data_IF_824063327274
#
_entry.id   IF_824063327274
#
_cell.length_a   1.000
_cell.length_b   1.000
_cell.length_c   1.000
_cell.angle_alpha   90.00
_cell.angle_beta   90.00
_cell.angle_gamma   90.00
#
_symmetry.space_group_name_H-M   'P 1'
#
loop_
_entity.id
_entity.type
_entity.pdbx_description
1 polymer ?
#
# COMPACT_ATOMS: atom_id res chain seq x y z
N UNK A 1 18.83 -16.17 71.85
CA UNK A 1 18.16 -15.30 73.53
C UNK A 1 16.91 -15.11 72.76
N UNK A 2 15.63 -15.20 73.75
CA UNK A 2 14.69 -14.42 73.88
C UNK A 2 13.73 -13.49 72.47
N UNK A 3 13.06 -14.21 71.87
CA UNK A 3 11.51 -14.72 72.48
C UNK A 3 10.72 -13.63 72.50
N UNK A 4 9.26 -13.80 71.94
CA UNK A 4 8.36 -13.21 72.46
C UNK A 4 7.30 -11.52 72.57
N UNK A 5 6.82 -11.05 71.90
CA UNK A 5 5.38 -11.23 72.19
C UNK A 5 4.34 -10.59 71.04
N UNK A 6 3.54 -10.50 70.71
CA UNK A 6 2.33 -11.31 71.21
C UNK A 6 0.99 -11.03 70.70
N UNK A 7 -0.01 -11.78 69.88
CA UNK A 7 -1.39 -11.56 69.08
C UNK A 7 -2.77 -11.91 70.57
N UNK A 8 -4.25 -11.58 70.64
CA UNK A 8 -4.57 -11.00 69.43
C UNK A 8 -5.65 -9.66 70.21
N UNK A 9 -6.47 -9.11 69.64
CA UNK A 9 -7.87 -8.69 69.87
C UNK A 9 -8.46 -7.10 68.89
N UNK A 10 -9.25 -8.25 68.41
CA UNK A 10 -10.77 -8.02 68.87
C UNK A 10 -11.83 -6.25 68.30
N UNK A 11 -12.06 -5.98 67.10
CA UNK A 11 -12.61 -5.34 67.04
C UNK A 11 -13.55 -5.18 65.91
N UNK A 12 -15.15 -5.65 66.34
CA UNK A 12 -16.20 -5.73 64.92
C UNK A 12 -16.97 -4.70 64.73
N UNK A 13 -17.34 -4.86 63.47
CA UNK A 13 -18.57 -4.42 62.64
C UNK A 13 -18.56 -3.73 61.04
N UNK A 14 -19.34 -3.64 60.38
CA UNK A 14 -19.09 -3.75 59.08
C UNK A 14 -19.53 -2.62 58.39
N UNK A 15 -18.63 -2.68 57.17
CA UNK A 15 -18.75 -1.41 56.44
C UNK A 15 -20.28 -1.85 55.65
N UNK A 16 -20.97 -0.66 55.40
CA UNK A 16 -22.25 -1.02 55.14
C UNK A 16 -22.67 -0.80 53.19
N UNK A 17 -23.20 -1.62 52.93
CA UNK A 17 -23.68 -1.70 51.62
C UNK A 17 -24.75 -0.81 51.33
N UNK A 18 -24.95 -0.04 49.84
CA UNK A 18 -25.36 0.67 48.89
C UNK A 18 -26.51 2.16 49.14
N UNK A 19 -26.62 2.49 48.85
CA UNK A 19 -27.90 3.45 47.88
C UNK A 19 -28.01 4.80 48.03
N UNK A 20 -27.77 6.04 47.22
CA UNK A 20 -28.39 6.95 47.22
C UNK A 20 -27.83 7.71 45.67
N UNK A 21 -28.36 7.60 44.44
CA UNK A 21 -29.59 8.28 44.46
C UNK A 21 -29.42 9.50 43.85
N UNK A 22 -29.41 10.25 43.02
CA UNK A 22 -30.24 11.77 42.48
C UNK A 22 -29.27 12.62 42.24
N UNK A 23 -29.38 13.44 41.04
CA UNK A 23 -29.07 14.82 40.54
C UNK A 23 -27.72 14.41 39.43
N UNK A 24 -28.02 15.32 38.45
CA UNK A 24 -28.55 16.54 37.94
C UNK A 24 -29.01 16.19 36.15
N UNK A 25 -30.34 16.05 35.62
CA UNK A 25 -30.70 15.63 34.53
C UNK A 25 -31.14 17.49 33.89
N UNK A 26 -30.92 17.88 33.41
CA UNK A 26 -31.71 19.30 32.51
C UNK A 26 -31.06 19.78 31.55
N UNK A 27 -31.05 19.18 30.49
CA UNK A 27 -30.96 19.78 29.05
C UNK A 27 -32.65 19.82 28.57
N UNK A 28 -33.18 20.93 28.13
CA UNK A 28 -34.78 20.57 27.51
C UNK A 28 -34.37 20.76 26.38
N UNK A 29 -35.21 19.90 25.29
CA UNK A 29 -35.93 19.83 23.92
C UNK A 29 -35.85 21.05 23.82
N UNK A 30 -35.42 21.74 22.02
CA UNK A 30 -35.67 22.64 21.29
C UNK A 30 -35.63 22.37 20.00
N UNK A 31 -37.11 22.99 19.28
CA UNK A 31 -37.63 22.34 18.33
C UNK A 31 -37.11 21.80 17.17
N UNK A 32 -37.98 21.48 16.23
CA UNK A 32 -37.73 21.37 14.90
C UNK A 32 -38.01 22.26 13.90
N UNK A 33 -37.48 22.91 12.54
CA UNK A 33 -37.94 24.15 12.04
C UNK A 33 -36.48 24.82 12.22
N UNK A 34 -35.92 25.37 10.97
CA UNK A 34 -36.07 25.39 9.50
C UNK A 34 -35.47 24.76 8.35
N UNK A 35 -35.45 24.45 7.58
CA UNK A 35 -34.83 24.33 6.40
C UNK A 35 -34.29 25.43 6.11
N UNK A 36 -32.74 25.65 6.29
CA UNK A 36 -32.27 26.91 5.01
C UNK A 36 -31.24 25.86 4.51
N UNK A 37 -31.25 25.52 2.85
CA UNK A 37 -30.41 25.20 2.28
C UNK A 37 -28.82 25.50 2.22
N UNK A 38 -27.85 25.04 2.88
CA UNK A 38 -26.71 25.01 2.24
C UNK A 38 -26.58 24.20 0.88
N UNK A 39 -26.43 25.31 0.03
CA UNK A 39 -26.29 24.51 -1.42
C UNK A 39 -24.61 24.04 -1.41
N UNK A 40 -24.62 22.97 -0.98
CA UNK A 40 -22.86 22.29 -1.00
C UNK A 40 -22.86 22.52 -2.34
N UNK A 41 -21.16 23.16 -2.64
CA UNK A 41 -20.60 23.38 -4.03
C UNK A 41 -20.42 22.14 -4.61
N UNK A 42 -21.58 22.00 -5.61
CA UNK A 42 -21.59 20.23 -6.56
C UNK A 42 -20.90 20.37 -7.86
N UNK A 43 -19.92 20.81 -7.59
CA UNK A 43 -18.32 21.17 -8.84
C UNK A 43 -17.08 20.55 -8.52
N UNK A 44 -16.50 20.19 -6.90
CA UNK A 44 -15.23 20.24 -6.70
C UNK A 44 -14.68 18.37 -6.20
N UNK A 45 -15.89 17.67 -6.27
CA UNK A 45 -15.63 16.94 -5.41
C UNK A 45 -14.90 15.39 -6.24
N UNK A 46 -15.01 15.60 -7.95
CA UNK A 46 -14.95 14.86 -8.68
C UNK A 46 -13.95 15.29 -9.81
N UNK A 47 -13.19 15.82 -9.74
CA UNK A 47 -11.79 16.49 -10.48
C UNK A 47 -10.92 15.21 -10.34
N UNK A 48 -10.52 14.62 -11.37
CA UNK A 48 -9.53 13.54 -11.33
C UNK A 48 -8.75 14.24 -11.89
N UNK A 49 -7.65 13.57 -11.21
CA UNK A 49 -5.95 13.98 -11.26
C UNK A 49 -5.44 14.16 -12.35
N UNK A 50 -5.29 12.34 -12.90
CA UNK A 50 -5.01 11.26 -14.15
C UNK A 50 -5.53 12.87 -15.09
N UNK A 51 -6.93 13.05 -15.53
CA UNK A 51 -7.42 13.92 -16.74
C UNK A 51 -7.17 15.08 -16.22
N UNK A 52 -6.56 16.02 -15.20
CA UNK A 52 -6.08 17.24 -15.25
C UNK A 52 -4.83 17.57 -15.72
N UNK A 53 -3.76 16.39 -14.96
CA UNK A 53 -2.46 16.24 -15.62
C UNK A 53 -2.24 16.09 -17.03
N UNK A 54 -3.31 15.34 -17.62
CA UNK A 54 -3.03 15.03 -19.18
C UNK A 54 -3.65 16.33 -19.58
N UNK A 55 -4.42 16.94 -19.23
CA UNK A 55 -4.55 18.13 -20.17
C UNK A 55 -3.89 19.09 -19.79
N UNK A 56 -3.20 19.57 -18.34
CA UNK A 56 -2.23 20.50 -18.09
C UNK A 56 -0.75 20.00 -19.41
N UNK A 57 -0.42 19.03 -19.16
CA UNK A 57 0.68 18.27 -20.37
C UNK A 57 0.10 18.88 -21.61
N UNK A 58 -1.06 18.36 -22.12
CA UNK A 58 -1.29 18.78 -23.81
C UNK A 58 -1.56 19.98 -24.24
N UNK A 59 -2.01 20.92 -23.11
CA UNK A 59 -2.68 22.31 -22.93
C UNK A 59 -1.02 23.47 -23.11
N UNK A 60 -0.53 22.94 -22.22
CA UNK A 60 0.90 23.96 -21.13
C UNK A 60 2.42 23.40 -21.03
N UNK A 61 2.13 22.00 -20.94
CA UNK A 61 3.48 21.62 -20.76
C UNK A 61 4.25 21.08 -21.75
N UNK A 62 3.76 20.37 -23.06
CA UNK A 62 4.67 19.99 -23.97
C UNK A 62 4.46 21.14 -24.89
N UNK A 63 4.05 22.04 -25.52
CA UNK A 63 4.15 22.86 -25.92
C UNK A 63 5.45 24.45 -25.51
N UNK A 64 5.68 23.99 -24.26
CA UNK A 64 6.86 24.47 -23.52
C UNK A 64 7.90 23.87 -24.20
N UNK A 65 7.76 22.59 -23.16
CA UNK A 65 8.91 21.74 -24.14
C UNK A 65 9.02 21.83 -25.55
N UNK A 66 8.24 21.90 -26.03
CA UNK A 66 8.56 21.55 -27.95
C UNK A 66 9.88 22.89 -28.20
N UNK A 67 9.68 24.07 -27.16
CA UNK A 67 10.28 25.19 -27.58
C UNK A 67 11.45 25.44 -26.61
N UNK A 68 11.66 24.78 -25.83
CA UNK A 68 13.09 24.93 -24.89
C UNK A 68 13.89 23.34 -24.84
N UNK A 69 13.48 22.29 -24.96
CA UNK A 69 13.64 21.02 -24.90
C UNK A 69 13.28 19.79 -25.48
N UNK A 70 13.51 20.01 -27.00
CA UNK A 70 12.62 19.30 -27.95
C UNK A 70 13.35 17.39 -27.84
N UNK A 71 14.46 17.78 -27.46
CA UNK A 71 15.13 16.83 -27.64
C UNK A 71 14.66 15.58 -26.08
N UNK A 72 14.39 16.52 -25.05
CA UNK A 72 13.78 15.81 -23.77
C UNK A 72 12.59 15.31 -23.89
N UNK A 73 11.28 15.61 -25.04
CA UNK A 73 10.72 15.16 -25.94
C UNK A 73 10.74 13.70 -27.16
N UNK A 74 12.35 14.10 -27.61
CA UNK A 74 12.48 12.78 -28.69
C UNK A 74 12.38 11.63 -28.02
N UNK A 75 13.65 11.91 -27.02
CA UNK A 75 13.68 10.60 -26.13
C UNK A 75 13.10 10.46 -24.54
N UNK A 76 12.75 11.09 -23.81
CA UNK A 76 11.94 11.06 -22.65
C UNK A 76 10.24 10.57 -22.64
N UNK A 77 9.67 10.03 -21.59
CA UNK A 77 8.72 9.87 -21.10
C UNK A 77 7.97 10.88 -20.37
N UNK A 78 6.96 11.56 -20.75
CA UNK A 78 5.61 12.07 -19.75
C UNK A 78 4.23 11.57 -19.87
N UNK A 79 3.92 11.54 -18.30
CA UNK A 79 2.96 11.11 -17.60
C UNK A 79 2.54 11.56 -15.84
N UNK A 80 1.71 10.69 -15.38
CA UNK A 80 1.23 10.35 -14.10
C UNK A 80 1.53 9.28 -13.54
N UNK A 81 2.82 8.96 -12.72
CA UNK A 81 3.04 7.41 -12.25
C UNK A 81 3.66 7.56 -10.64
N UNK A 82 3.79 6.56 -10.38
CA UNK A 82 4.91 6.97 -8.99
C UNK A 82 3.44 6.46 -7.84
N UNK A 83 4.10 7.46 -6.82
CA UNK A 83 3.44 7.02 -5.28
C UNK A 83 2.00 7.91 -5.24
N UNK A 84 1.52 8.60 -6.17
CA UNK A 84 0.48 9.21 -6.09
C UNK A 84 -0.38 8.42 -6.06
N UNK A 85 -1.68 8.75 -5.35
CA UNK A 85 -3.11 8.07 -4.99
C UNK A 85 -3.81 7.74 -6.28
N UNK A 86 -3.84 9.46 -7.14
CA UNK A 86 -3.97 9.50 -8.32
C UNK A 86 -4.10 8.16 -9.65
N UNK A 87 -2.30 7.16 -9.22
CA UNK A 87 -1.51 6.48 -9.54
C UNK A 87 -3.14 5.20 -9.48
N UNK A 88 -3.82 4.93 -8.38
CA UNK A 88 -4.28 4.18 -8.28
C UNK A 88 -5.90 4.45 -8.92
N UNK A 89 -6.60 5.30 -9.11
CA UNK A 89 -7.32 6.00 -8.56
C UNK A 89 -8.59 5.84 -7.22
N UNK A 90 -7.02 6.54 -6.41
CA UNK A 90 -7.57 6.98 -5.46
C UNK A 90 -8.06 8.24 -4.67
N UNK A 91 -7.65 9.07 -5.42
CA UNK A 91 -7.69 10.35 -5.73
C UNK A 91 -9.26 11.43 -4.88
N UNK A 92 -9.32 10.73 -3.64
CA UNK A 92 -10.71 11.71 -2.87
C UNK A 92 -10.61 12.80 -2.52
N UNK A 93 -11.28 13.26 -2.00
CA UNK A 93 -10.63 14.86 -1.14
C UNK A 93 -10.20 14.55 0.11
N UNK A 94 -9.60 13.41 0.65
CA UNK A 94 -8.84 13.10 1.80
C UNK A 94 -7.72 13.02 1.06
N UNK A 95 -7.00 12.71 0.16
CA UNK A 95 -5.62 12.22 0.09
C UNK A 95 -5.62 13.63 -1.35
N UNK A 96 -5.71 14.97 -1.37
CA UNK A 96 -5.40 16.06 -2.10
C UNK A 96 -4.23 16.91 -1.44
N UNK A 97 -3.45 16.47 -0.19
CA UNK A 97 -2.54 17.06 0.49
C UNK A 97 -0.94 16.89 0.23
N UNK A 98 -0.81 15.70 -0.83
CA UNK A 98 -0.02 15.82 -1.69
C UNK A 98 0.35 14.94 -2.68
N UNK A 99 0.98 15.08 -3.51
CA UNK A 99 1.05 14.67 -5.34
C UNK A 99 0.11 14.55 -5.83
N UNK A 100 -1.22 15.76 -5.80
CA UNK A 100 -2.02 16.01 -6.41
C UNK A 100 -2.13 16.75 -7.17
N UNK A 101 -3.12 17.29 -8.19
CA UNK A 101 -3.14 18.38 -9.21
C UNK A 101 -2.83 18.26 -10.53
N UNK A 102 -2.59 20.03 -11.04
CA UNK A 102 -2.34 19.75 -12.05
C UNK A 102 -0.63 19.48 -12.13
N UNK A 103 -0.27 18.51 -12.57
CA UNK A 103 1.45 17.96 -12.41
C UNK A 103 1.59 17.03 -13.93
N UNK A 104 3.00 17.15 -13.65
CA UNK A 104 3.16 15.99 -14.47
C UNK A 104 4.90 15.14 -14.55
N UNK A 105 4.58 13.95 -14.70
CA UNK A 105 6.23 13.18 -14.10
C UNK A 105 6.46 13.15 -15.91
N UNK A 106 7.96 13.40 -15.42
CA UNK A 106 9.23 13.48 -16.86
C UNK A 106 9.89 12.79 -16.43
N UNK A 107 10.14 11.29 -17.94
CA UNK A 107 11.80 10.63 -17.39
C UNK A 107 12.32 10.54 -18.51
N UNK A 108 13.16 11.55 -18.37
CA UNK A 108 14.75 11.18 -19.42
C UNK A 108 15.22 9.97 -19.54
N UNK A 109 16.38 9.70 -20.15
CA UNK A 109 17.57 8.55 -20.39
C UNK A 109 18.73 9.29 -19.22
N UNK A 110 19.29 9.04 -18.26
CA UNK A 110 19.53 9.49 -17.21
C UNK A 110 21.29 10.41 -17.83
N UNK A 111 21.79 9.65 -18.57
CA UNK A 111 22.85 10.94 -19.34
C UNK A 111 22.86 12.17 -20.31
N UNK A 112 21.20 11.90 -20.85
CA UNK A 112 20.32 13.31 -20.97
C UNK A 112 20.06 14.38 -19.83
N UNK A 113 19.78 13.92 -18.82
CA UNK A 113 19.61 14.86 -17.67
C UNK A 113 20.96 15.13 -17.32
N UNK A 114 22.00 14.64 -17.23
CA UNK A 114 23.21 14.35 -16.55
C UNK A 114 23.60 15.73 -17.70
N UNK A 115 23.47 15.80 -18.97
CA UNK A 115 24.22 16.67 -19.64
C UNK A 115 23.50 18.27 -20.17
N UNK A 116 22.09 17.60 -19.74
CA UNK A 116 20.85 18.78 -19.49
C UNK A 116 21.70 20.26 -18.41
N UNK A 117 21.19 20.94 -19.11
CA UNK A 117 21.28 22.73 -18.12
C UNK A 117 20.52 22.53 -17.03
N UNK A 118 21.09 22.61 -15.79
CA UNK A 118 20.31 22.48 -14.76
C UNK A 118 18.87 23.69 -14.78
N UNK A 119 19.31 25.13 -15.69
CA UNK A 119 18.15 25.49 -15.21
C UNK A 119 16.83 25.66 -16.44
N UNK A 120 17.20 24.51 -17.35
CA UNK A 120 16.16 24.09 -18.55
C UNK A 120 14.97 23.95 -17.64
N UNK A 121 14.25 23.41 -16.72
CA UNK A 121 13.41 23.34 -15.92
C UNK A 121 12.36 24.48 -15.49
N UNK A 122 13.36 25.22 -15.37
CA UNK A 122 12.75 27.13 -14.80
C UNK A 122 12.51 27.24 -15.73
N UNK A 123 13.34 27.38 -17.01
CA UNK A 123 12.76 27.62 -18.39
C UNK A 123 11.44 27.28 -19.17
N UNK A 124 11.28 26.03 -18.89
CA UNK A 124 10.13 25.18 -19.14
C UNK A 124 8.74 26.16 -18.63
N UNK A 125 9.01 25.88 -17.13
CA UNK A 125 8.17 26.75 -16.07
C UNK A 125 7.81 27.31 -15.87
N UNK A 126 8.79 28.71 -16.71
CA UNK A 126 8.88 30.19 -17.11
C UNK A 126 7.19 30.61 -17.65
N UNK A 127 6.89 29.88 -19.26
CA UNK A 127 5.67 29.94 -19.20
C UNK A 127 4.94 29.55 -18.80
N UNK A 128 4.65 28.58 -17.76
CA UNK A 128 3.23 28.06 -17.18
C UNK A 128 2.70 29.39 -15.99
N UNK A 129 1.45 28.96 -15.59
CA UNK A 129 0.86 29.99 -15.00
C UNK A 129 0.84 29.92 -13.51
N UNK A 130 0.26 30.04 -12.20
CA UNK A 130 0.34 29.89 -11.39
C UNK A 130 -0.86 28.96 -10.56
N UNK A 131 -1.75 28.85 -11.84
CA UNK A 131 -3.08 27.84 -11.41
C UNK A 131 -3.73 27.80 -12.55
N UNK A 132 -4.00 26.24 -12.86
CA UNK A 132 -4.69 26.08 -14.66
C UNK A 132 -5.76 25.33 -13.57
N UNK A 133 -6.65 25.40 -14.72
CA UNK A 133 -8.30 25.25 -14.27
C UNK A 133 -8.89 25.20 -12.58
N UNK A 134 -8.31 26.49 -12.40
CA UNK A 134 -8.66 26.63 -10.89
C UNK A 134 -7.87 26.19 -9.74
N UNK A 135 -6.90 24.72 -10.18
CA UNK A 135 -6.02 24.60 -9.63
C UNK A 135 -4.32 24.65 -9.22
N UNK A 136 -4.15 24.95 -7.83
CA UNK A 136 -2.52 25.63 -7.85
C UNK A 136 -1.74 24.48 -8.75
N UNK A 137 -0.75 24.85 -9.01
CA UNK A 137 0.51 23.98 -9.21
C UNK A 137 1.24 23.87 -7.99
N UNK A 138 1.29 22.68 -7.61
CA UNK A 138 2.42 22.54 -6.33
C UNK A 138 3.95 22.21 -6.59
N UNK A 139 4.83 22.78 -5.62
CA UNK A 139 6.28 22.17 -6.34
C UNK A 139 6.30 20.89 -5.59
N UNK A 140 6.48 19.73 -6.16
CA UNK A 140 6.88 18.33 -5.64
C UNK A 140 8.35 18.27 -5.69
N UNK A 141 8.96 17.16 -5.16
CA UNK A 141 10.12 16.88 -4.69
C UNK A 141 11.27 17.28 -4.93
N UNK A 142 11.41 17.79 -6.63
CA UNK A 142 12.17 18.67 -7.42
C UNK A 142 12.17 19.72 -7.53
N UNK A 143 11.15 20.68 -6.98
CA UNK A 143 10.83 21.89 -6.31
C UNK A 143 10.44 22.98 -7.78
N UNK A 144 9.73 22.49 -8.57
CA UNK A 144 9.72 23.17 -9.77
C UNK A 144 8.10 22.98 -9.39
N UNK A 145 7.28 23.80 -9.80
CA UNK A 145 5.93 23.65 -9.74
C UNK A 145 5.14 22.89 -11.24
N UNK A 146 4.34 21.85 -10.96
CA UNK A 146 3.66 21.15 -11.69
C UNK A 146 4.79 20.06 -12.43
N UNK A 147 5.62 20.31 -12.15
CA UNK A 147 6.80 19.77 -13.12
C UNK A 147 7.86 18.84 -12.68
N UNK A 148 8.01 17.36 -12.13
CA UNK A 148 8.52 16.43 -11.76
C UNK A 148 9.42 15.41 -12.80
N UNK A 149 10.76 16.20 -12.80
CA UNK A 149 11.35 15.67 -13.77
C UNK A 149 12.48 14.69 -13.12
N UNK A 150 13.50 13.49 -13.76
CA UNK A 150 14.12 12.53 -13.19
C UNK A 150 14.55 11.79 -14.20
N UNK A 151 15.78 11.42 -14.14
CA UNK A 151 16.08 9.85 -14.62
C UNK A 151 15.42 8.55 -15.05
N UNK A 152 15.02 8.15 -16.01
CA UNK A 152 14.78 6.47 -16.04
C UNK A 152 15.46 5.27 -14.99
N UNK A 153 16.73 5.27 -15.07
CA UNK A 153 17.71 4.46 -14.33
C UNK A 153 17.68 5.20 -12.77
N UNK A 154 17.90 6.48 -12.25
CA UNK A 154 17.65 7.14 -10.76
C UNK A 154 15.89 6.50 -10.41
N UNK A 155 14.88 6.80 -11.33
CA UNK A 155 13.47 6.51 -10.68
C UNK A 155 13.41 4.79 -10.52
N UNK A 156 13.93 3.78 -11.75
CA UNK A 156 14.11 2.64 -11.53
C UNK A 156 15.47 2.22 -9.53
N UNK A 157 15.72 2.78 -10.03
CA UNK A 157 16.57 2.28 -8.47
C UNK A 157 16.32 2.92 -7.03
N UNK A 158 15.49 4.25 -7.05
CA UNK A 158 15.05 4.69 -5.93
C UNK A 158 13.34 3.47 -5.72
N UNK A 159 12.36 3.05 -6.78
CA UNK A 159 11.22 2.46 -6.48
C UNK A 159 11.93 0.60 -6.14
N UNK A 160 12.38 -0.19 -7.20
CA UNK A 160 12.90 -1.19 -7.39
C UNK A 160 14.01 -1.86 -7.40
N UNK A 161 14.96 -0.94 -7.29
CA UNK A 161 16.54 -0.95 -6.59
C UNK A 161 17.47 -1.64 -7.90
N UNK A 162 16.74 -1.01 -9.30
CA UNK A 162 17.38 -1.31 -10.41
C UNK A 162 17.91 -0.14 -11.61
N UNK A 163 18.80 -0.27 -12.00
CA UNK A 163 18.70 1.02 -13.36
C UNK A 163 18.10 0.58 -14.61
N UNK A 164 17.22 -0.89 -14.27
CA UNK A 164 16.52 -1.00 -15.73
C UNK A 164 15.79 -2.71 -15.19
N UNK A 165 15.48 -3.52 -16.40
CA UNK A 165 14.82 -4.13 -16.21
C UNK A 165 15.45 -5.56 -15.82
N UNK A 166 14.92 -6.18 -14.74
CA UNK A 166 15.37 -7.47 -14.39
C UNK A 166 15.82 -8.92 -15.33
N UNK A 167 16.90 -9.39 -15.18
CA UNK A 167 17.73 -9.92 -16.33
C UNK A 167 17.46 -11.55 -15.98
N UNK A 168 17.55 -11.75 -14.71
CA UNK A 168 17.59 -12.82 -13.94
C UNK A 168 16.14 -12.91 -13.19
N UNK A 169 15.70 -14.67 -12.87
CA UNK A 169 14.75 -14.81 -11.72
C UNK A 169 15.24 -14.01 -10.66
N UNK A 170 16.30 -14.28 -9.80
CA UNK A 170 17.35 -13.65 -8.73
C UNK A 170 16.59 -11.94 -8.85
N UNK A 171 16.93 -11.74 -9.90
CA UNK A 171 16.50 -9.78 -9.76
C UNK A 171 15.22 -9.44 -9.56
N UNK A 172 14.09 -10.49 -10.38
CA UNK A 172 12.77 -10.79 -9.59
C UNK A 172 12.14 -10.55 -8.65
N UNK A 173 13.23 -11.40 -8.06
CA UNK A 173 12.95 -11.88 -5.95
C UNK A 173 13.38 -10.59 -5.95
N UNK A 174 14.42 -9.90 -6.22
CA UNK A 174 14.88 -8.74 -5.06
C UNK A 174 14.36 -7.22 -5.50
N UNK A 175 12.98 -7.34 -6.60
CA UNK A 175 12.85 -6.00 -6.55
C UNK A 175 11.74 -5.96 -5.42
N UNK A 176 11.05 -5.23 -4.75
CA UNK A 176 10.30 -5.07 -3.85
C UNK A 176 8.66 -5.65 -4.76
N UNK A 177 7.89 -6.35 -4.49
CA UNK A 177 6.66 -6.55 -4.84
C UNK A 177 5.25 -5.49 -5.31
N UNK A 178 5.22 -4.72 -4.03
CA UNK A 178 4.54 -3.66 -3.20
C UNK A 178 5.08 -2.19 -4.18
N UNK A 179 6.85 -2.39 -4.79
CA UNK A 179 6.62 -0.98 -4.90
C UNK A 179 7.14 -1.06 -6.72
N UNK A 180 6.98 -2.59 -7.52
CA UNK A 180 6.75 -2.65 -8.63
C UNK A 180 5.01 -1.83 -9.27
N UNK A 181 4.56 -2.02 -8.34
CA UNK A 181 3.13 -1.48 -8.38
C UNK A 181 3.42 0.41 -9.03
N UNK A 182 4.23 0.60 -8.42
CA UNK A 182 4.48 2.06 -8.60
C UNK A 182 5.16 2.41 -9.49
N UNK A 183 6.04 1.34 -10.56
CA UNK A 183 6.21 1.86 -11.74
C UNK A 183 5.46 1.67 -13.06
N UNK A 184 4.33 0.75 -12.56
CA UNK A 184 3.65 0.05 -13.99
C UNK A 184 2.01 1.13 -13.39
N UNK A 185 1.80 2.17 -12.58
CA UNK A 185 0.43 2.30 -12.39
C UNK A 185 0.56 3.47 -12.53
N UNK A 186 -0.79 4.14 -12.99
CA UNK A 186 -0.81 5.67 -13.51
C UNK A 186 -1.19 5.75 -14.86
N UNK A 187 -0.47 6.81 -15.80
CA UNK A 187 -0.32 6.94 -16.82
C UNK A 187 0.67 7.39 -17.87
N UNK A 188 1.48 6.55 -19.08
CA UNK A 188 1.88 7.91 -20.08
C UNK A 188 1.19 7.81 -20.82
N UNK A 189 1.49 9.11 -21.42
CA UNK A 189 0.87 10.08 -22.56
C UNK A 189 1.67 10.01 -23.67
N UNK A 190 3.32 10.25 -23.38
CA UNK A 190 3.98 10.16 -24.59
C UNK A 190 5.29 9.72 -23.76
N UNK A 191 5.74 9.22 -24.72
CA UNK A 191 7.38 8.44 -25.07
C UNK A 191 8.16 8.66 -25.75
N UNK A 192 9.05 9.25 -25.81
CA UNK A 192 9.62 9.57 -27.70
C UNK A 192 10.63 7.91 -27.65
N UNK A 193 11.33 8.02 -27.27
CA UNK A 193 12.49 6.50 -27.21
C UNK A 193 11.42 5.25 -27.04
N UNK A 194 10.27 5.15 -26.50
CA UNK A 194 9.83 3.54 -26.17
C UNK A 194 10.34 3.13 -24.74
N UNK A 195 11.38 3.65 -24.31
CA UNK A 195 12.20 3.14 -23.45
C UNK A 195 11.31 3.03 -21.79
N UNK A 196 10.56 3.99 -21.15
CA UNK A 196 10.20 3.57 -20.33
C UNK A 196 8.99 2.41 -20.04
N UNK A 197 8.11 3.25 -21.49
CA UNK A 197 6.61 2.09 -21.96
C UNK A 197 7.30 0.52 -22.25
N UNK A 198 8.35 0.57 -22.46
CA UNK A 198 8.78 -0.95 -22.99
C UNK A 198 9.38 -1.59 -21.40
N UNK A 199 9.76 -0.64 -20.68
CA UNK A 199 10.19 -1.26 -19.44
C UNK A 199 8.76 -1.67 -18.41
N UNK A 200 7.71 -0.72 -18.53
CA UNK A 200 6.41 -0.90 -18.01
C UNK A 200 5.72 -2.08 -18.60
N UNK A 201 5.99 -2.24 -19.97
CA UNK A 201 5.26 -3.91 -20.67
C UNK A 201 5.85 -5.39 -19.99
N UNK A 202 7.07 -4.75 -19.92
CA UNK A 202 7.76 -6.40 -19.53
C UNK A 202 7.80 -6.66 -17.77
N UNK A 203 7.44 -5.25 -17.02
CA UNK A 203 7.31 -5.37 -15.80
C UNK A 203 5.12 -5.77 -15.98
N UNK A 204 4.54 -5.39 -16.89
CA UNK A 204 3.08 -6.06 -16.98
C UNK A 204 2.76 -7.36 -17.45
N UNK A 205 3.39 -7.80 -18.17
CA UNK A 205 3.71 -9.53 -18.36
C UNK A 205 4.06 -10.34 -17.39
N UNK A 206 4.25 -9.70 -16.62
CA UNK A 206 4.18 -10.19 -14.68
C UNK A 206 5.51 -11.54 -14.59
N UNK A 207 5.21 -12.02 -13.42
CA UNK A 207 6.56 -12.87 -12.72
C UNK A 207 6.73 -13.91 -13.97
N UNK A 208 7.78 -14.08 -14.43
CA UNK A 208 8.29 -15.61 -14.96
C UNK A 208 8.01 -16.70 -13.54
N UNK A 209 7.59 -17.81 -14.39
CA UNK A 209 6.63 -18.77 -13.67
C UNK A 209 7.35 -19.09 -12.11
N UNK A 210 8.44 -19.45 -12.45
CA UNK A 210 9.46 -20.13 -11.26
C UNK A 210 9.62 -18.80 -10.25
N UNK A 211 9.90 -17.74 -10.79
CA UNK A 211 9.71 -16.67 -9.54
C UNK A 211 8.01 -16.62 -8.72
N UNK A 212 7.07 -16.46 -9.78
CA UNK A 212 5.36 -16.48 -9.20
C UNK A 212 4.92 -17.37 -8.42
N UNK A 213 5.54 -18.40 -8.48
CA UNK A 213 5.54 -20.00 -7.80
C UNK A 213 6.43 -19.54 -6.35
N UNK A 214 7.45 -19.12 -6.25
CA UNK A 214 8.19 -18.77 -5.54
C UNK A 214 7.94 -17.63 -4.46
N UNK A 215 7.48 -16.56 -5.14
CA UNK A 215 6.81 -15.80 -4.15
C UNK A 215 5.22 -16.51 -3.46
N UNK A 216 4.54 -16.75 -4.43
CA UNK A 216 3.20 -17.48 -3.82
C UNK A 216 3.84 -18.28 -2.44
N UNK A 217 4.65 -19.22 -2.57
CA UNK A 217 5.40 -20.21 -1.43
C UNK A 217 5.59 -19.46 -0.35
N UNK A 218 5.91 -18.25 -0.46
CA UNK A 218 6.65 -17.18 0.62
C UNK A 218 5.37 -17.07 1.21
N UNK A 219 4.02 -16.51 0.73
CA UNK A 219 2.69 -15.59 1.47
C UNK A 219 2.22 -17.17 2.09
N UNK A 220 2.53 -18.39 1.10
CA UNK A 220 1.71 -19.54 1.86
C UNK A 220 2.55 -20.25 3.31
N UNK A 221 3.69 -20.11 2.92
CA UNK A 221 4.18 -20.36 4.98
C UNK A 221 3.88 -19.31 5.75
N UNK A 222 3.79 -17.84 5.69
CA UNK A 222 3.81 -16.67 6.50
C UNK A 222 2.07 -16.61 6.77
N UNK A 223 1.36 -16.14 5.90
CA UNK A 223 -0.05 -16.69 6.44
C UNK A 223 -0.76 -17.49 7.27
N UNK A 224 -0.04 -18.62 6.82
CA UNK A 224 -0.63 -19.94 7.40
C UNK A 224 -0.12 -19.83 8.74
N UNK A 225 1.75 -20.69 8.80
CA UNK A 225 2.53 -21.05 9.57
C UNK A 225 2.89 -19.53 10.34
N UNK A 226 3.34 -18.55 10.33
CA UNK A 226 3.46 -17.23 10.63
C UNK A 226 2.27 -16.47 10.96
N UNK A 227 1.36 -16.63 10.47
CA UNK A 227 0.05 -16.08 10.58
C UNK A 227 -1.24 -16.79 11.51
N UNK A 228 -1.89 -17.74 10.66
CA UNK A 228 -3.32 -18.14 11.53
C UNK A 228 -3.05 -19.17 12.57
N UNK A 229 -1.98 -19.99 12.41
CA UNK A 229 -1.30 -20.84 13.51
C UNK A 229 -0.65 -19.99 14.59
N UNK A 230 -0.29 -18.98 14.19
CA UNK A 230 0.01 -18.14 15.14
C UNK A 230 -0.70 -17.61 16.28
N UNK A 231 -1.46 -16.83 15.73
CA UNK A 231 -2.80 -16.47 15.98
C UNK A 231 -3.07 -17.09 17.14
N UNK A 232 -3.77 -18.22 16.75
CA UNK A 232 -4.89 -19.53 17.40
C UNK A 232 -4.02 -19.92 18.76
N UNK A 233 -2.80 -20.32 18.59
CA UNK A 233 -1.59 -19.96 19.48
C UNK A 233 -1.66 -18.87 20.43
N UNK A 234 -1.69 -17.79 20.17
CA UNK A 234 -2.01 -16.78 20.79
C UNK A 234 -3.55 -16.29 21.36
N UNK A 235 -4.25 -16.91 20.99
CA UNK A 235 -5.82 -17.05 22.08
C UNK A 235 -5.79 -18.04 22.85
N UNK A 236 -5.40 -19.07 22.56
CA UNK A 236 -4.94 -20.26 24.00
C UNK A 236 -4.43 -19.84 24.97
N UNK A 237 -2.85 -18.94 24.89
CA UNK A 237 -2.29 -18.56 25.80
C UNK A 237 -2.59 -16.97 26.37
N UNK A 238 -3.89 -16.33 26.04
CA UNK A 238 -4.43 -14.91 26.37
C UNK A 238 -3.53 -13.85 26.14
N UNK A 239 -3.20 -13.74 24.81
CA UNK A 239 -1.95 -13.30 24.25
C UNK A 239 -2.39 -12.19 23.36
N UNK A 240 -3.01 -11.37 23.84
CA UNK A 240 -4.00 -10.19 22.98
C UNK A 240 -3.31 -9.77 22.34
N UNK A 241 -2.21 -8.89 22.59
CA UNK A 241 -1.59 -7.89 22.06
C UNK A 241 -0.43 -8.50 20.07
N UNK A 242 -0.60 -9.87 20.84
CA UNK A 242 0.20 -10.50 19.84
C UNK A 242 -0.73 -11.30 18.58
N UNK A 243 -2.17 -11.51 19.41
CA UNK A 243 -3.17 -11.83 18.95
C UNK A 243 -3.53 -10.59 17.63
N UNK A 244 -3.83 -9.29 18.19
CA UNK A 244 -4.42 -8.52 17.11
C UNK A 244 -3.78 -8.58 16.00
N UNK A 245 -1.63 -7.98 16.50
CA UNK A 245 -0.50 -7.97 15.18
C UNK A 245 -0.91 -9.28 14.29
N UNK A 246 -0.66 -10.66 14.93
CA UNK A 246 -0.83 -11.59 13.94
C UNK A 246 -2.29 -11.55 13.11
N UNK A 247 -3.20 -10.98 13.46
CA UNK A 247 -4.64 -11.05 13.15
C UNK A 247 -4.50 -9.97 11.87
N UNK A 248 -4.00 -8.97 12.10
CA UNK A 248 -3.77 -7.48 11.26
C UNK A 248 -2.95 -8.51 9.95
N UNK A 249 -1.75 -9.09 9.93
CA UNK A 249 -0.84 -9.49 9.39
C UNK A 249 -1.45 -10.89 8.23
N UNK A 250 -2.15 -11.29 9.19
CA UNK A 250 -2.43 -12.39 8.42
C UNK A 250 -3.48 -12.25 7.13
N UNK A 251 -4.54 -10.97 7.70
CA UNK A 251 -5.31 -10.45 6.88
C UNK A 251 -4.74 -9.70 5.87
N UNK A 252 -3.55 -9.10 5.83
CA UNK A 252 -3.27 -8.74 4.68
C UNK A 252 -2.20 -9.77 3.45
N UNK A 253 -1.64 -10.45 4.02
CA UNK A 253 -0.53 -11.58 3.71
C UNK A 253 -1.83 -12.31 2.82
N UNK A 254 -3.34 -12.35 3.73
CA UNK A 254 -4.06 -13.16 2.72
C UNK A 254 -4.82 -12.69 1.39
N UNK A 255 -4.87 -11.13 1.53
CA UNK A 255 -5.31 -10.50 0.21
C UNK A 255 -4.06 -10.10 -0.38
N UNK A 256 -3.04 -10.23 -0.22
CA UNK A 256 -1.68 -10.18 -1.24
C UNK A 256 -1.29 -11.33 -1.88
N UNK A 257 -2.05 -12.61 -1.28
CA UNK A 257 -1.88 -13.74 -1.89
C UNK A 257 -2.94 -13.82 -2.96
N UNK A 258 -4.13 -13.36 -2.85
CA UNK A 258 -4.97 -13.25 -3.50
C UNK A 258 -4.46 -12.20 -5.02
N UNK A 259 -3.87 -11.44 -4.66
CA UNK A 259 -3.11 -10.31 -5.84
C UNK A 259 -2.43 -11.32 -6.97
N UNK A 260 -1.40 -11.92 -5.65
CA UNK A 260 -0.74 -12.90 -6.82
C UNK A 260 -1.39 -14.25 -7.61
N UNK A 261 -2.50 -14.46 -7.05
CA UNK A 261 -2.94 -15.59 -7.90
C UNK A 261 -3.80 -15.04 -8.88
N UNK A 262 -4.36 -13.41 -9.07
CA UNK A 262 -5.05 -13.16 -10.00
C UNK A 262 -3.82 -12.66 -11.03
N UNK A 263 -2.76 -12.46 -10.91
CA UNK A 263 -1.72 -12.18 -11.29
C UNK A 263 -1.55 -10.55 -11.57
N UNK A 264 -1.65 -9.78 -10.53
CA UNK A 264 -2.02 -8.69 -9.99
C UNK A 264 -0.82 -8.21 -9.53
N UNK A 265 0.15 -6.91 -9.29
CA UNK A 265 0.66 -6.29 -8.20
C UNK A 265 -0.10 -5.68 -7.72
N UNK A 266 0.14 -6.22 -6.20
CA UNK A 266 -0.72 -5.70 -5.15
C UNK A 266 -0.14 -4.27 -4.61
N UNK A 267 -1.02 -3.26 -4.33
CA UNK A 267 -0.25 -1.48 -3.92
C UNK A 267 -0.29 -1.82 -2.37
N UNK A 268 0.56 -0.58 -2.02
CA UNK A 268 0.91 -0.52 -0.24
C UNK A 268 -0.88 -0.36 0.48
N UNK A 269 -0.37 -1.02 1.13
CA UNK A 269 -1.36 -1.12 2.75
C UNK A 269 -2.33 -0.20 2.83
N UNK A 270 -2.24 1.11 2.48
CA UNK A 270 -3.22 1.96 2.63
C UNK A 270 -4.21 1.73 0.95
N UNK A 271 -3.91 0.80 0.42
CA UNK A 271 -5.04 0.97 -0.95
C UNK A 271 -5.18 -0.80 -0.86
N UNK A 272 -4.56 -1.35 -0.36
CA UNK A 272 -4.60 -2.78 -0.38
C UNK A 272 -5.99 -3.68 -0.29
N UNK A 273 -6.69 -3.15 0.55
CA UNK A 273 -8.53 -3.26 0.53
C UNK A 273 -9.31 -2.79 -0.58
N UNK A 274 -9.33 -1.20 -1.18
CA UNK A 274 -9.85 -0.85 -1.97
C UNK A 274 -9.32 -0.98 -3.42
N UNK A 275 -8.27 -2.12 -3.33
CA UNK A 275 -8.18 -2.55 -4.76
C UNK A 275 -8.01 -3.89 -4.77
N UNK A 276 -8.44 -4.64 -3.38
CA UNK A 276 -8.60 -5.97 -3.40
C UNK A 276 -9.90 -6.19 -3.79
N UNK A 277 -11.29 -5.39 -3.56
CA UNK A 277 -12.39 -5.61 -3.65
C UNK A 277 -12.33 -5.58 -5.32
N UNK A 278 -11.50 -4.83 -6.01
CA UNK A 278 -11.95 -5.14 -7.53
C UNK A 278 -11.07 -5.68 -7.99
N UNK A 279 -10.80 -7.40 -7.92
CA UNK A 279 -10.22 -8.22 -8.42
C UNK A 279 -11.36 -9.17 -8.66
N UNK A 280 -11.01 -9.73 -10.01
CA UNK A 280 -12.13 -10.67 -10.56
C UNK A 280 -12.24 -11.92 -9.93
N UNK A 281 -11.55 -12.74 -9.38
CA UNK A 281 -11.10 -13.91 -8.87
C UNK A 281 -11.32 -13.71 -7.18
N UNK A 282 -11.70 -14.71 -6.40
CA UNK A 282 -11.53 -14.63 -4.87
C UNK A 282 -12.13 -13.21 -4.16
N UNK A 283 -12.03 -11.76 -4.33
CA UNK A 283 -12.67 -11.51 -4.01
C UNK A 283 -13.65 -11.06 -3.46
N UNK A 284 -15.02 -11.46 -4.61
CA UNK A 284 -16.16 -11.68 -3.97
C UNK A 284 -16.66 -12.54 -3.14
N UNK A 285 -16.03 -13.78 -3.15
CA UNK A 285 -16.57 -14.59 -1.89
C UNK A 285 -15.41 -13.70 -0.41
N UNK A 286 -14.26 -13.53 -0.64
CA UNK A 286 -13.20 -13.13 0.46
C UNK A 286 -13.71 -11.51 1.39
N UNK A 287 -14.43 -11.11 0.17
CA UNK A 287 -14.83 -9.37 0.71
C UNK A 287 -15.82 -9.64 1.99
N UNK A 288 -16.84 -10.07 2.29
CA UNK A 288 -17.88 -10.55 3.03
C UNK A 288 -17.53 -10.88 4.48
N UNK A 289 -16.06 -12.34 4.10
CA UNK A 289 -15.61 -12.41 5.30
C UNK A 289 -14.76 -11.70 5.87
N UNK A 290 -14.02 -11.08 5.06
CA UNK A 290 -12.84 -10.28 5.67
C UNK A 290 -13.28 -8.93 6.07
N UNK A 291 -14.81 -8.16 5.40
CA UNK A 291 -15.66 -7.68 6.45
C UNK A 291 -15.98 -7.77 8.07
N UNK A 292 -17.05 -9.03 7.72
CA UNK A 292 -17.38 -9.87 9.22
C UNK A 292 -15.93 -10.04 9.96
N UNK A 293 -14.66 -10.17 9.48
CA UNK A 293 -13.21 -10.45 10.59
C UNK A 293 -12.90 -9.18 11.04
N UNK A 294 -12.91 -8.01 10.53
CA UNK A 294 -12.77 -6.60 11.23
C UNK A 294 -13.93 -5.94 12.04
N UNK A 295 -15.17 -6.44 11.54
CA UNK A 295 -15.91 -5.67 12.97
C UNK A 295 -15.42 -5.67 14.43
N UNK A 296 -15.91 -5.08 15.05
CA UNK A 296 -16.05 -4.94 16.45
C UNK A 296 -16.46 -6.25 17.47
N UNK A 297 -17.70 -6.33 17.12
CA UNK A 297 -18.69 -7.61 17.93
C UNK A 297 -17.95 -8.92 17.11
N UNK A 298 -17.28 -9.33 16.44
CA UNK A 298 -16.83 -10.69 15.49
C UNK A 298 -16.13 -11.48 16.74
N UNK A 299 -16.10 -12.34 17.32
CA UNK A 299 -15.29 -13.52 18.19
C UNK A 299 -13.83 -13.54 17.65
N UNK A 300 -12.86 -14.13 18.49
CA UNK A 300 -11.89 -14.41 18.25
C UNK A 300 -11.97 -15.81 17.46
N UNK A 301 -12.46 -16.40 17.60
CA UNK A 301 -12.69 -17.89 17.40
C UNK A 301 -13.96 -17.94 16.15
N UNK A 302 -14.50 -17.22 15.84
CA UNK A 302 -15.05 -16.65 14.78
C UNK A 302 -14.23 -15.61 13.51
N UNK A 303 -13.24 -15.10 14.04
CA UNK A 303 -12.39 -14.68 13.56
C UNK A 303 -11.14 -15.99 12.38
N UNK A 304 -10.99 -16.70 13.50
CA UNK A 304 -9.85 -17.78 12.48
C UNK A 304 -10.71 -18.81 12.05
N UNK A 305 -12.20 -18.93 12.10
CA UNK A 305 -13.17 -20.05 11.04
C UNK A 305 -12.83 -18.82 10.05
N UNK A 306 -13.49 -17.29 9.87
CA UNK A 306 -13.14 -16.92 8.72
C UNK A 306 -11.67 -16.65 7.72
N UNK A 307 -10.62 -16.94 8.79
CA UNK A 307 -9.66 -17.08 7.96
C UNK A 307 -9.29 -18.39 7.95
N UNK A 308 -9.93 -19.61 8.57
CA UNK A 308 -9.52 -20.57 7.49
C UNK A 308 -10.47 -20.97 5.95
N UNK A 309 -11.91 -20.09 6.22
CA UNK A 309 -12.20 -20.02 5.08
C UNK A 309 -11.67 -19.26 3.92
N UNK A 310 -11.24 -18.33 4.15
CA UNK A 310 -10.17 -17.40 3.03
C UNK A 310 -9.08 -18.02 2.92
N UNK A 311 -7.98 -19.07 3.79
CA UNK A 311 -7.39 -19.76 3.24
C UNK A 311 -7.66 -21.42 2.29
N UNK A 312 -8.89 -21.50 2.45
CA UNK A 312 -9.48 -22.81 1.70
C UNK A 312 -9.81 -22.25 0.36
N UNK A 313 -10.62 -20.98 0.38
CA UNK A 313 -10.56 -20.26 -1.03
C UNK A 313 -9.36 -20.02 -1.78
N UNK A 314 -8.10 -19.67 -1.46
CA UNK A 314 -6.83 -19.60 -1.98
C UNK A 314 -6.26 -20.52 -2.20
N UNK A 315 -6.42 -21.82 -1.77
CA UNK A 315 -5.60 -23.16 -2.09
C UNK A 315 -6.60 -23.78 -2.64
N UNK A 316 -8.25 -23.68 -2.80
CA UNK A 316 -9.18 -24.31 -4.34
C UNK A 316 -8.11 -23.33 -5.56
N UNK A 317 -8.58 -22.52 -5.59
CA UNK A 317 -7.52 -21.61 -6.26
C UNK A 317 -6.12 -21.50 -7.14
N UNK A 318 -5.82 -22.22 -6.20
CA UNK A 318 -3.96 -22.76 -6.37
C UNK A 318 -4.10 -23.92 -7.23
N UNK A 319 -5.59 -24.76 -6.57
CA UNK A 319 -5.50 -26.52 -6.98
C UNK A 319 -6.03 -25.82 -8.59
N UNK A 320 -7.17 -24.62 -8.85
CA UNK A 320 -7.68 -24.56 -10.40
C UNK A 320 -6.18 -24.16 -11.38
N UNK A 321 -5.36 -23.86 -10.27
CA UNK A 321 -4.01 -22.73 -11.57
C UNK A 321 -2.91 -23.79 -11.96
N UNK A 322 -3.55 -25.56 -11.24
CA UNK A 322 -2.41 -26.41 -11.20
C UNK A 322 -1.22 -26.27 -10.53
N UNK A 323 -1.15 -25.15 -9.28
CA UNK A 323 -0.10 -24.63 -8.46
C UNK A 323 -0.10 -25.66 -7.36
N UNK A 324 -0.89 -26.32 -7.40
CA UNK A 324 -0.69 -27.65 -6.21
C UNK A 324 -1.68 -28.36 -6.39
N UNK A 325 -1.17 -29.55 -6.23
CA UNK A 325 -2.28 -30.99 -6.30
C UNK A 325 -3.34 -30.75 -5.82
N UNK A 326 -4.61 -31.08 -6.34
CA UNK A 326 -5.86 -31.36 -6.03
C UNK A 326 -5.99 -32.56 -4.87
N UNK A 327 -6.51 -32.24 -3.54
CA UNK A 327 -6.89 -33.30 -2.42
C UNK A 327 -8.22 -33.32 -1.80
N UNK A 328 -8.59 -34.63 -0.56
CA UNK A 328 -9.87 -33.93 0.16
C UNK A 328 -9.52 -33.02 0.94
N UNK A 329 -10.25 -32.63 1.64
CA UNK A 329 -10.70 -31.42 2.65
C UNK A 329 -10.31 -31.96 4.10
N UNK A 330 -9.06 -31.49 4.86
CA UNK A 330 -8.91 -31.98 6.06
C UNK A 330 -8.84 -31.49 6.72
N UNK A 331 -9.23 -31.77 8.27
CA UNK A 331 -9.44 -31.59 9.10
C UNK A 331 -8.28 -30.77 10.44
N UNK A 332 -8.95 -29.54 11.28
CA UNK A 332 -8.14 -28.76 11.42
C UNK A 332 -7.73 -29.09 12.60
N UNK A 333 -5.89 -28.91 13.25
CA UNK A 333 -5.58 -29.45 14.76
C UNK A 333 -6.38 -28.68 15.53
N UNK A 334 -6.36 -29.33 16.91
CA UNK A 334 -6.96 -28.83 18.02
C UNK A 334 -5.87 -27.90 18.69
N UNK A 335 -4.60 -27.74 18.53
CA UNK A 335 -3.64 -26.97 18.65
C UNK A 335 -3.21 -25.98 17.67
N UNK A 336 -3.06 -26.84 16.46
CA UNK A 336 -2.29 -25.75 15.49
C UNK A 336 -3.24 -25.47 14.35
N UNK A 337 -4.52 -25.33 14.55
CA UNK A 337 -5.57 -24.91 13.03
C UNK A 337 -5.45 -25.69 12.07
N UNK A 338 -6.03 -24.82 11.12
CA UNK A 338 -5.96 -25.22 9.41
C UNK A 338 -4.64 -24.91 9.01
N UNK A 339 -3.48 -25.83 9.02
CA UNK A 339 -2.41 -25.16 8.42
C UNK A 339 -2.14 -25.50 6.41
N UNK A 340 -3.05 -25.32 6.27
CA UNK A 340 -3.63 -25.71 4.65
C UNK A 340 -2.52 -25.13 3.69
N UNK A 341 -2.24 -23.68 3.63
CA UNK A 341 -1.33 -23.26 2.51
C UNK A 341 0.66 -23.36 2.71
N UNK A 342 0.40 -24.37 4.05
CA UNK A 342 2.02 -24.94 4.27
C UNK A 342 1.88 -26.36 3.33
N UNK A 343 1.12 -26.83 2.91
CA UNK A 343 1.19 -27.96 1.89
C UNK A 343 1.34 -27.48 0.47
N UNK A 344 0.96 -25.90 0.18
CA UNK A 344 0.97 -25.52 -1.22
C UNK A 344 2.49 -25.06 -1.07
N UNK A 345 2.72 -24.35 0.03
CA UNK A 345 4.02 -23.94 0.30
C UNK A 345 5.56 -24.87 -0.12
N UNK A 346 5.11 -26.26 0.32
CA UNK A 346 5.92 -27.61 0.16
C UNK A 346 5.51 -27.98 -0.79
N UNK A 347 4.36 -28.01 -2.25
CA UNK A 347 4.69 -28.53 -2.92
C UNK A 347 5.63 -27.30 -4.27
N UNK A 348 5.12 -26.17 -4.09
CA UNK A 348 5.60 -24.95 -4.92
C UNK A 348 7.46 -24.77 -4.62
N UNK A 349 7.55 -25.02 -3.47
CA UNK A 349 9.31 -24.88 -3.37
C UNK A 349 9.99 -26.18 -3.95
N UNK A 350 9.23 -27.68 -4.55
CA UNK A 350 9.47 -28.42 -5.04
C UNK A 350 9.59 -28.21 -6.49
N UNK A 351 8.74 -27.12 -6.91
CA UNK A 351 8.45 -26.95 -8.19
C UNK A 351 9.32 -26.07 -9.50
N UNK A 352 10.25 -25.03 -8.02
CA UNK A 352 11.27 -24.20 -8.60
C UNK A 352 12.34 -24.58 -8.77
N UNK A 353 12.97 -24.31 -9.53
CA UNK A 353 15.01 -24.48 -9.37
C UNK A 353 15.45 -24.02 -7.67
N UNK A 354 16.16 -25.09 -7.60
CA UNK A 354 17.22 -24.84 -6.01
C UNK A 354 17.57 -23.54 -5.78
N UNK A 355 17.98 -23.05 -6.61
CA UNK A 355 18.68 -21.62 -6.28
C UNK A 355 17.45 -20.25 -6.41
N UNK A 356 16.43 -20.99 -6.78
CA UNK A 356 15.30 -19.92 -6.32
C UNK A 356 14.62 -20.31 -4.98
N UNK A 357 14.57 -22.03 -4.89
CA UNK A 357 14.27 -22.30 -3.63
C UNK A 357 14.71 -21.86 -2.22
N UNK A 358 16.16 -21.42 -2.71
CA UNK A 358 16.82 -20.67 -1.50
C UNK A 358 16.68 -19.71 -1.35
N UNK A 359 16.54 -18.56 -2.52
CA UNK A 359 16.69 -17.27 -2.19
C UNK A 359 15.26 -16.64 -1.81
N UNK A 360 15.25 -16.08 -1.15
CA UNK A 360 14.13 -15.37 -0.05
C UNK A 360 13.80 -14.16 -0.74
N UNK A 361 12.57 -13.70 -1.12
CA UNK A 361 11.85 -12.46 -1.79
C UNK A 361 11.95 -11.02 -1.12
N UNK A 362 12.35 -10.20 -1.32
CA UNK A 362 12.38 -8.63 -0.70
C UNK A 362 10.78 -8.70 -1.14
N UNK A 363 10.12 -7.79 -0.06
CA UNK A 363 9.21 -7.35 -0.11
C UNK A 363 8.89 -6.29 1.21
N UNK A 364 9.83 -5.72 1.56
CA UNK A 364 9.77 -4.83 2.25
C UNK A 364 10.22 -3.38 1.48
N UNK A 365 9.55 -1.87 1.53
CA UNK A 365 10.23 -0.99 0.28
C UNK A 365 11.64 -0.35 0.85
N UNK A 366 12.75 -1.06 0.74
CA UNK A 366 13.61 -1.16 1.04
C UNK A 366 14.89 0.02 0.14
N UNK A 367 14.58 0.20 -0.80
CA UNK A 367 14.97 1.00 -1.75
C UNK A 367 13.82 2.42 -1.31
N UNK A 368 13.17 2.48 -1.56
CA UNK A 368 11.88 3.96 -1.26
C UNK A 368 12.22 4.36 0.42
N UNK A 369 12.87 3.64 1.15
CA UNK A 369 12.51 4.05 2.41
C UNK A 369 14.07 4.87 2.58
N UNK A 370 15.16 3.97 1.26
CA UNK A 370 16.46 4.29 1.40
C UNK A 370 16.68 6.17 0.59
N UNK A 371 15.88 6.10 0.14
CA UNK A 371 15.71 7.47 -1.14
C UNK A 371 14.69 8.22 0.56
N UNK A 372 13.77 7.72 0.29
CA UNK A 372 13.04 8.74 2.22
C UNK A 372 14.25 9.29 2.91
N UNK A 373 14.60 8.74 3.15
CA UNK A 373 15.80 8.34 4.45
C UNK A 373 17.21 9.72 3.64
N UNK A 374 17.94 9.36 2.85
CA UNK A 374 18.26 10.50 2.20
C UNK A 374 17.78 11.85 1.46
N UNK A 375 16.81 12.41 1.09
CA UNK A 375 15.40 12.90 0.77
C UNK A 375 15.67 14.05 2.50
N UNK A 376 15.02 13.64 3.27
CA UNK A 376 14.55 13.90 4.75
C UNK A 376 16.34 14.29 5.31
N UNK A 377 16.94 13.54 5.56
CA UNK A 377 18.55 13.79 5.90
C UNK A 377 19.59 15.26 5.35
N UNK A 378 18.51 15.82 4.35
CA UNK A 378 18.78 16.64 3.74
C UNK A 378 18.07 17.89 3.69
N UNK A 379 16.74 18.01 4.77
CA UNK A 379 16.47 19.19 5.01
C UNK A 379 16.43 19.61 6.26
N UNK A 380 16.38 21.29 6.25
CA UNK A 380 16.64 21.81 7.46
C UNK A 380 14.71 21.76 8.66
N UNK A 381 14.72 21.69 9.48
CA UNK A 381 13.77 21.61 10.86
C UNK A 381 12.99 22.60 10.62
N UNK A 382 12.85 23.73 9.86
CA UNK A 382 11.16 24.37 9.51
C UNK A 382 10.47 23.59 8.13
N UNK A 383 12.08 23.17 6.96
CA UNK A 383 11.16 22.60 6.23
C UNK A 383 10.31 21.28 6.49
N UNK A 384 11.06 21.02 7.07
CA UNK A 384 10.85 19.15 7.64
C UNK A 384 9.35 19.38 8.96
N UNK A 385 9.47 20.07 9.31
CA UNK A 385 8.13 20.24 10.26
C UNK A 385 7.05 21.00 9.04
N UNK A 386 7.30 22.29 8.33
CA UNK A 386 6.22 22.35 7.60
C UNK A 386 5.48 21.18 6.43
N UNK A 387 6.48 20.67 6.21
CA UNK A 387 5.86 19.35 5.34
C UNK A 387 5.18 18.19 5.97
N UNK A 388 5.71 18.17 7.56
CA UNK A 388 5.06 17.44 8.42
C UNK A 388 3.34 18.56 8.66
N UNK A 389 3.18 19.34 8.31
CA UNK A 389 1.85 20.79 8.84
C UNK A 389 2.00 20.11 10.38
N UNK A 390 3.14 20.25 10.80
CA UNK A 390 3.16 20.55 12.18
C UNK A 390 3.76 22.05 12.61
N UNK A 391 2.77 22.89 13.41
CA UNK A 391 3.04 24.25 13.75
C UNK A 391 2.80 24.21 15.30
N UNK A 392 4.01 24.98 15.92
CA UNK A 392 4.25 24.82 17.38
C UNK A 392 2.63 25.76 18.20
N UNK A 393 2.04 25.29 19.36
CA UNK A 393 1.04 25.58 19.87
C UNK A 393 1.83 26.95 20.71
#
# INVERSE_FOLDING_TARGET
MISSLSSPGSGSSPGTTARCWARCSRIRAIKRDEQKGMAVSTQDDNVNALSLGRSFFDELVRPSMEKVCPEALETGACGIFGNGSECFGMDDVHSRDHHWGPRVCILLPDELLQEMDPDTWKRVAAGLPDTFKGFKLEKGLVGTAGLEADGIGAFLTRTIGRTGLPETATDWLDMPEEDIAHVVNGEVWHDGSGQFTHIRSVLLDYYPDAVWKRRIAHWCRYASGMGLYAMRRAIMRQNMPFCFTAFGRTLKLTMELAFLLNRRYFPYDKWLYPSFVRLEKLAPEMTPLIEESTRHDTSWERRIHLLEQMHALLDEEMVELGLVSAHPRFKPHESSGYRLLERGYRELLKAVPEELAGHTPLCDQVFLEQFVTGYVAGLDEDAWLKLLNLEPE
#
